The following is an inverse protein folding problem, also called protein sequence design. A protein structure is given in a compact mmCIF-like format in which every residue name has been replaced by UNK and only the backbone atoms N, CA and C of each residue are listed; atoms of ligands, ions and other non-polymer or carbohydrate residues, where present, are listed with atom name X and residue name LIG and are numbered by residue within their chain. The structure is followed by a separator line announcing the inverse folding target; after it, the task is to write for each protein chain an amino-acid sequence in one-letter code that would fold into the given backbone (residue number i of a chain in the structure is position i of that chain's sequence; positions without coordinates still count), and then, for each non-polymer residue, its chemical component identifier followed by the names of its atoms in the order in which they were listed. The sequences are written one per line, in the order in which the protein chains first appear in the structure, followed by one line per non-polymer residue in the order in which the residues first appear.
data_IF_353896574676
#
_entry.id   IF_353896574676
#
_cell.length_a   1.000
_cell.length_b   1.000
_cell.length_c   1.000
_cell.angle_alpha   90.00
_cell.angle_beta   90.00
_cell.angle_gamma   90.00
#
_symmetry.space_group_name_H-M   'P 1'
#
loop_
_entity.id
_entity.type
_entity.pdbx_description
1 polymer ?
#
# COMPACT_ATOMS: atom_id res chain seq x y z
N UNK A 1 49.34 -3.31 -18.77
CA UNK A 1 49.63 -2.00 -18.45
C UNK A 1 47.69 -0.84 -18.09
N UNK A 2 47.17 -1.49 -17.11
CA UNK A 2 47.06 -0.18 -16.28
C UNK A 2 45.73 0.91 -16.92
N UNK A 3 44.83 1.12 -16.29
CA UNK A 3 44.00 0.91 -15.24
C UNK A 3 42.16 1.22 -16.11
N UNK A 4 41.64 0.84 -14.90
CA UNK A 4 40.19 1.44 -14.47
C UNK A 4 39.66 0.87 -13.58
N UNK A 5 39.72 1.57 -12.33
CA UNK A 5 39.30 1.58 -11.18
C UNK A 5 38.02 1.53 -10.46
N UNK A 6 37.65 1.04 -9.62
CA UNK A 6 35.78 0.66 -9.72
C UNK A 6 35.19 1.58 -8.74
N UNK A 7 34.05 2.42 -9.44
CA UNK A 7 33.45 2.71 -8.08
C UNK A 7 32.12 1.95 -8.16
N UNK A 8 31.71 1.20 -7.16
CA UNK A 8 31.23 0.04 -6.84
C UNK A 8 29.69 0.66 -6.78
N UNK A 9 28.77 1.07 -7.58
CA UNK A 9 27.69 1.12 -7.34
C UNK A 9 26.58 -0.02 -7.30
N UNK A 10 26.82 -0.46 -6.00
CA UNK A 10 25.88 -1.65 -5.19
C UNK A 10 24.78 -0.97 -5.98
N UNK A 11 24.02 -0.72 -7.10
CA UNK A 11 22.69 -0.43 -7.34
C UNK A 11 22.33 -2.48 -7.44
N UNK A 12 21.90 -2.47 -6.22
CA UNK A 12 21.47 -3.58 -5.71
C UNK A 12 20.24 -3.82 -6.78
N UNK A 13 20.55 -4.22 -7.86
CA UNK A 13 19.28 -4.55 -8.90
C UNK A 13 18.00 -5.87 -8.44
N UNK A 14 17.40 -5.88 -7.25
CA UNK A 14 16.99 -6.69 -6.88
C UNK A 14 15.44 -6.23 -7.57
N UNK A 15 15.79 -7.33 -8.89
CA UNK A 15 14.93 -7.60 -9.79
C UNK A 15 13.88 -7.66 -9.31
N UNK A 16 12.74 -6.99 -9.32
CA UNK A 16 11.38 -7.07 -10.06
C UNK A 16 11.10 -8.98 -10.31
N UNK A 17 10.63 -9.72 -9.56
CA UNK A 17 10.35 -10.98 -9.21
C UNK A 17 8.58 -11.20 -9.05
N UNK A 18 7.98 -10.12 -8.51
CA UNK A 18 6.64 -9.86 -8.67
C UNK A 18 6.02 -9.14 -9.87
N UNK A 19 5.55 -9.54 -11.07
CA UNK A 19 4.78 -9.34 -11.45
C UNK A 19 3.76 -8.50 -11.12
N UNK A 20 3.90 -7.14 -11.47
CA UNK A 20 2.99 -6.00 -10.57
C UNK A 20 2.48 -5.77 -12.23
N UNK A 21 1.69 -7.03 -13.06
CA UNK A 21 0.86 -6.78 -14.59
C UNK A 21 -0.50 -6.00 -14.61
N UNK A 22 -1.00 -5.94 -13.62
CA UNK A 22 -2.04 -4.79 -13.03
C UNK A 22 -1.98 -4.22 -12.38
N UNK A 23 -2.31 -2.96 -12.19
CA UNK A 23 -2.23 -1.20 -11.16
C UNK A 23 -2.72 -1.97 -10.46
N UNK A 24 -2.16 -2.01 -9.10
CA UNK A 24 -2.25 -2.68 -7.94
C UNK A 24 -3.21 -1.74 -7.05
N UNK A 25 -3.90 -2.66 -6.46
CA UNK A 25 -5.31 -2.86 -5.85
C UNK A 25 -4.97 -2.19 -4.16
N UNK A 26 -4.88 -1.27 -3.71
CA UNK A 26 -4.34 -0.88 -1.96
C UNK A 26 -6.03 -0.57 -1.58
N UNK A 27 -6.56 -1.28 -0.63
CA UNK A 27 -7.06 -1.06 0.63
C UNK A 27 -7.14 -0.31 1.62
N UNK A 28 -7.89 0.47 2.18
CA UNK A 28 -7.53 1.59 3.38
C UNK A 28 -8.65 0.95 4.23
N UNK A 29 -8.27 0.54 5.54
CA UNK A 29 -9.16 0.69 6.53
C UNK A 29 -8.18 1.45 7.82
N UNK A 30 -9.14 2.34 8.51
CA UNK A 30 -8.23 2.84 9.51
C UNK A 30 -9.59 3.33 10.62
N UNK A 31 -9.00 3.94 11.82
CA UNK A 31 -9.75 4.02 12.83
C UNK A 31 -9.85 5.64 13.06
N UNK A 32 -9.70 6.51 12.10
CA UNK A 32 -9.12 7.74 11.99
C UNK A 32 -10.77 8.91 12.06
N UNK A 33 -11.51 8.21 11.64
CA UNK A 33 -12.81 8.99 11.17
C UNK A 33 -12.91 9.24 9.86
N UNK A 34 -14.02 10.49 9.85
CA UNK A 34 -14.29 10.79 8.30
C UNK A 34 -13.82 12.66 8.60
N UNK A 35 -13.74 12.51 9.90
CA UNK A 35 -13.71 14.34 9.60
C UNK A 35 -12.22 14.91 9.49
N UNK A 36 -11.32 14.31 9.69
CA UNK A 36 -10.12 14.84 9.41
C UNK A 36 -9.16 14.65 8.19
N UNK A 37 -7.77 15.18 7.96
CA UNK A 37 -7.17 15.49 7.09
C UNK A 37 -6.35 13.80 6.55
N UNK A 38 -6.14 12.82 7.53
CA UNK A 38 -5.36 12.24 7.60
C UNK A 38 -5.30 11.39 6.50
N UNK A 39 -7.33 10.78 6.20
CA UNK A 39 -7.32 9.88 5.48
C UNK A 39 -6.65 10.64 3.82
N UNK A 40 -6.59 11.72 3.40
CA UNK A 40 -6.69 12.58 2.17
C UNK A 40 -4.95 12.34 2.09
N UNK A 41 -4.07 12.90 3.39
CA UNK A 41 -2.36 12.75 3.17
C UNK A 41 -2.34 11.39 2.84
N UNK A 42 -2.45 10.19 3.33
CA UNK A 42 -1.88 9.11 3.55
C UNK A 42 -2.24 8.66 1.43
N UNK A 43 -3.65 9.24 1.15
CA UNK A 43 -3.77 8.52 -0.37
C UNK A 43 -2.63 9.74 -1.00
N UNK A 44 -2.67 10.60 -0.81
CA UNK A 44 -0.99 11.84 -1.72
C UNK A 44 -0.03 10.79 -1.30
N UNK A 45 0.53 10.53 -0.10
CA UNK A 45 1.83 9.90 0.08
C UNK A 45 2.00 8.41 -0.98
N UNK A 46 1.00 7.39 -1.02
CA UNK A 46 0.25 6.55 -1.57
C UNK A 46 0.62 6.28 -3.32
N UNK A 47 -0.03 7.97 -3.41
CA UNK A 47 -0.46 8.00 -4.79
C UNK A 47 1.03 8.59 -5.67
N UNK A 48 2.29 9.23 -4.51
CA UNK A 48 3.12 9.43 -4.59
C UNK A 48 4.47 8.85 -4.78
N UNK A 49 4.01 7.48 -4.45
CA UNK A 49 4.96 6.46 -4.59
C UNK A 49 4.68 5.21 -5.84
N UNK A 50 3.32 5.37 -5.42
CA UNK A 50 2.36 4.34 -6.84
C UNK A 50 1.39 4.94 -7.47
N UNK A 51 1.72 6.12 -8.75
CA UNK A 51 0.80 6.90 -9.29
C UNK A 51 -0.46 5.84 -9.65
N UNK A 52 -0.27 4.79 -10.45
CA UNK A 52 -1.22 4.10 -10.97
C UNK A 52 -1.94 3.04 -9.73
N UNK A 53 -1.80 3.29 -8.83
CA UNK A 53 -2.37 2.32 -7.78
C UNK A 53 -3.60 2.68 -7.86
N UNK A 54 -4.91 1.67 -7.30
CA UNK A 54 -6.30 1.87 -7.55
C UNK A 54 -6.76 2.09 -6.04
N UNK A 55 -7.14 3.05 -5.03
CA UNK A 55 -7.06 2.99 -3.75
C UNK A 55 -8.47 3.33 -3.52
N UNK A 56 -8.89 2.22 -2.62
CA UNK A 56 -10.22 1.98 -2.52
C UNK A 56 -10.41 1.82 -0.91
N UNK A 57 -11.55 2.73 -0.11
CA UNK A 57 -11.65 2.67 1.06
C UNK A 57 -12.61 1.50 1.76
N UNK A 58 -12.02 0.38 2.93
CA UNK A 58 -13.33 -0.22 3.19
C UNK A 58 -13.99 0.51 4.24
N UNK A 59 -13.00 1.47 5.26
CA UNK A 59 -13.95 1.82 6.69
C UNK A 59 -12.35 2.89 6.88
N UNK A 60 -13.21 3.73 7.18
CA UNK A 60 -12.30 4.68 8.23
C UNK A 60 -13.28 4.98 9.77
N UNK A 61 -14.64 4.45 9.77
CA UNK A 61 -15.07 4.42 10.97
C UNK A 61 -14.66 3.21 12.13
N UNK A 62 -13.48 2.45 11.94
CA UNK A 62 -13.29 1.33 12.80
C UNK A 62 -13.28 2.22 14.57
N UNK A 63 -14.04 1.95 15.36
CA UNK A 63 -13.73 2.31 16.29
C UNK A 63 -11.96 2.31 16.99
N UNK A 64 -11.81 3.56 17.55
CA UNK A 64 -10.38 4.28 17.54
C UNK A 64 -10.02 2.63 18.55
N UNK A 65 -8.43 2.40 17.97
CA UNK A 65 -8.23 1.31 18.90
C UNK A 65 -8.63 -0.50 19.12
N UNK A 66 -10.04 -0.39 18.09
CA UNK A 66 -10.41 -1.52 18.20
C UNK A 66 -9.58 -2.88 16.81
N UNK A 67 -8.83 -3.45 17.63
CA UNK A 67 -8.31 -4.04 16.39
C UNK A 67 -8.90 -5.14 15.98
N UNK A 68 -9.92 -5.73 16.74
CA UNK A 68 -11.06 -7.25 16.53
C UNK A 68 -12.29 -6.41 15.72
N UNK A 69 -12.24 -5.03 15.70
CA UNK A 69 -13.36 -4.37 14.83
C UNK A 69 -12.56 -4.35 13.48
N UNK A 70 -11.60 -3.72 13.47
CA UNK A 70 -10.74 -4.01 12.18
C UNK A 70 -10.34 -5.38 11.68
N UNK A 71 -10.28 -6.48 12.21
CA UNK A 71 -9.89 -7.43 11.82
C UNK A 71 -11.03 -8.06 11.28
N UNK A 72 -12.25 -7.94 11.80
CA UNK A 72 -13.59 -8.56 11.52
C UNK A 72 -14.21 -7.48 10.11
N UNK A 73 -13.75 -6.44 10.14
CA UNK A 73 -14.39 -5.67 8.74
C UNK A 73 -13.26 -6.28 8.03
N UNK A 74 -11.93 -6.24 7.70
CA UNK A 74 -10.87 -6.73 7.07
C UNK A 74 -11.27 -8.27 6.60
N UNK A 75 -11.77 -9.09 7.35
CA UNK A 75 -11.62 -10.55 6.80
C UNK A 75 -12.81 -10.81 6.08
N UNK A 76 -13.91 -10.10 5.95
CA UNK A 76 -15.12 -10.04 5.57
C UNK A 76 -14.90 -8.87 4.06
N UNK A 77 -14.47 -7.81 4.19
CA UNK A 77 -13.81 -7.30 2.92
C UNK A 77 -12.64 -7.89 1.73
N UNK A 78 -11.99 -8.35 2.67
CA UNK A 78 -10.54 -8.81 2.32
C UNK A 78 -10.59 -9.68 0.48
N UNK A 79 -11.75 -10.51 0.98
CA UNK A 79 -12.40 -11.83 -0.05
C UNK A 79 -13.24 -11.15 -1.23
N UNK A 80 -13.80 -10.05 -1.23
CA UNK A 80 -14.17 -9.29 -2.68
C UNK A 80 -13.11 -8.92 -3.24
N UNK A 81 -11.92 -8.75 -3.12
CA UNK A 81 -10.89 -8.64 -3.84
C UNK A 81 -10.34 -9.16 -4.53
N UNK A 82 -10.04 -9.16 -5.44
CA UNK A 82 -9.14 -9.57 -6.61
C UNK A 82 -7.37 -10.19 -6.02
N UNK A 83 -7.30 -11.98 -6.37
CA UNK A 83 -6.01 -11.57 -5.88
C UNK A 83 -4.42 -11.33 -5.81
N UNK A 84 -4.03 -10.95 -5.09
CA UNK A 84 -3.02 -9.92 -5.24
C UNK A 84 -3.15 -8.08 -4.55
N UNK A 85 -4.60 -7.96 -4.67
CA UNK A 85 -4.71 -6.41 -3.70
C UNK A 85 -4.02 -6.63 -2.10
N UNK A 86 -3.81 -5.21 -1.97
CA UNK A 86 -2.64 -5.12 -0.33
C UNK A 86 -3.72 -4.84 0.61
N UNK A 87 -4.33 -5.13 1.17
CA UNK A 87 -4.46 -4.43 3.11
C UNK A 87 -3.83 -3.66 3.49
N UNK A 88 -4.11 -2.38 3.39
CA UNK A 88 -3.58 -1.04 4.38
C UNK A 88 -4.60 -0.57 5.49
#
# INVERSE_FOLDING_TARGET
MSLYLGSGRYVCKMRNKFMWRAAPIVTLTTDFGGGDYYVGAMKGVILGIAPEAQLVDISHQIPPQDVLAAAFVLRHAAREFPPGTVPA
#
